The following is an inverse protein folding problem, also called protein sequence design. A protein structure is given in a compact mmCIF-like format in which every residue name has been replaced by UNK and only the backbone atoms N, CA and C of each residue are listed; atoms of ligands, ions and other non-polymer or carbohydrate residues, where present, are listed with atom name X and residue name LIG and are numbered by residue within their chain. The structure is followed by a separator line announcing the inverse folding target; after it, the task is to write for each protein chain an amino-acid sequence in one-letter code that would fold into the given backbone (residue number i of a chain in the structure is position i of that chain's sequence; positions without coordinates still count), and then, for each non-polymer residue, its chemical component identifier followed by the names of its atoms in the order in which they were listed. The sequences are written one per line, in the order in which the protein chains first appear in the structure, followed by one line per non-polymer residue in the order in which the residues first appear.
data_IF_662662069266
#
_entry.id   IF_662662069266
#
_cell.length_a   1.000
_cell.length_b   1.000
_cell.length_c   1.000
_cell.angle_alpha   90.00
_cell.angle_beta   90.00
_cell.angle_gamma   90.00
#
_symmetry.space_group_name_H-M   'P 1'
#
loop_
_entity.id
_entity.type
_entity.pdbx_description
1 polymer ?
#
# COMPACT_ATOMS: atom_id res chain seq x y z
N UNK A 1 18.28 -8.59 -23.96
CA UNK A 1 17.96 -9.79 -23.88
C UNK A 1 17.93 -9.56 -22.30
N UNK A 2 17.27 -10.58 -21.81
CA UNK A 2 16.74 -10.70 -20.18
C UNK A 2 17.58 -11.58 -19.41
N UNK A 3 18.39 -10.98 -18.14
CA UNK A 3 19.41 -12.34 -17.82
C UNK A 3 18.71 -12.80 -16.25
N UNK A 4 19.07 -13.99 -16.12
CA UNK A 4 18.90 -14.30 -14.81
C UNK A 4 20.17 -15.01 -14.14
N UNK A 5 20.51 -14.16 -12.86
CA UNK A 5 21.72 -14.18 -12.00
C UNK A 5 21.01 -14.70 -10.86
N UNK A 6 21.69 -16.13 -10.27
CA UNK A 6 21.11 -16.68 -9.19
C UNK A 6 22.69 -17.32 -8.46
N UNK A 7 22.64 -17.39 -6.93
CA UNK A 7 23.71 -18.07 -6.34
C UNK A 7 25.29 -17.27 -6.52
N UNK A 8 24.46 -16.22 -6.65
CA UNK A 8 26.28 -15.72 -6.67
C UNK A 8 26.60 -14.51 -5.76
N UNK A 9 28.19 -14.54 -5.49
CA UNK A 9 28.93 -14.06 -4.36
C UNK A 9 29.60 -13.12 -4.97
N UNK A 10 29.90 -11.78 -4.50
CA UNK A 10 30.64 -10.60 -5.12
C UNK A 10 31.13 -10.11 -4.17
N UNK A 11 32.66 -10.30 -4.25
CA UNK A 11 33.01 -9.48 -3.11
C UNK A 11 34.35 -8.41 -4.08
N UNK A 12 33.87 -7.62 -3.83
CA UNK A 12 34.96 -6.48 -5.02
C UNK A 12 35.02 -5.39 -4.26
N UNK A 13 36.25 -4.26 -4.13
CA UNK A 13 36.35 -2.68 -3.95
C UNK A 13 35.02 -2.18 -4.57
N UNK A 14 34.51 -2.23 -5.94
CA UNK A 14 33.92 -1.63 -7.11
C UNK A 14 33.23 -3.14 -7.69
N UNK A 15 31.63 -2.80 -6.94
CA UNK A 15 30.75 -3.32 -8.38
C UNK A 15 29.96 -2.37 -9.28
N UNK A 16 29.83 -2.47 -10.26
CA UNK A 16 29.00 -1.68 -10.93
C UNK A 16 28.11 -2.49 -11.95
N UNK A 17 26.71 -2.75 -11.97
CA UNK A 17 25.67 -3.21 -12.73
C UNK A 17 25.36 -2.19 -13.16
N UNK A 18 25.17 -2.01 -14.57
CA UNK A 18 25.25 -0.79 -15.39
C UNK A 18 24.24 -1.67 -16.93
N UNK A 19 22.73 -1.68 -17.43
CA UNK A 19 22.15 -2.37 -17.94
C UNK A 19 20.98 -2.19 -18.44
N UNK A 20 20.88 -2.20 -19.59
CA UNK A 20 19.31 -1.43 -20.41
C UNK A 20 18.27 -2.63 -20.60
N UNK A 21 18.56 -3.39 -20.02
CA UNK A 21 17.41 -4.52 -19.95
C UNK A 21 16.99 -5.26 -19.11
N UNK A 22 15.94 -5.80 -18.62
CA UNK A 22 15.35 -6.60 -17.27
C UNK A 22 16.29 -7.41 -16.63
N UNK A 23 16.62 -7.87 -15.80
CA UNK A 23 17.04 -9.31 -15.32
C UNK A 23 16.49 -9.51 -13.82
N UNK A 24 17.08 -10.49 -13.29
CA UNK A 24 16.41 -11.56 -12.29
C UNK A 24 17.70 -11.93 -11.35
N UNK A 25 17.51 -10.84 -9.97
CA UNK A 25 18.67 -11.66 -9.44
C UNK A 25 18.01 -12.35 -8.16
N UNK A 26 18.60 -13.84 -7.73
CA UNK A 26 18.30 -14.75 -6.86
C UNK A 26 19.42 -14.93 -6.11
N UNK A 27 19.19 -14.76 -4.83
CA UNK A 27 20.35 -15.41 -3.98
C UNK A 27 21.30 -14.93 -3.70
N UNK A 28 21.88 -13.71 -4.04
CA UNK A 28 22.66 -12.73 -4.05
C UNK A 28 23.52 -11.96 -2.62
N UNK A 29 24.26 -12.40 -2.49
CA UNK A 29 25.54 -11.77 -1.76
C UNK A 29 26.30 -10.98 -2.10
N UNK A 30 26.42 -9.79 -1.67
CA UNK A 30 26.96 -8.42 -2.52
C UNK A 30 28.09 -8.05 -1.35
N UNK A 31 29.69 -7.95 -1.36
CA UNK A 31 30.69 -7.57 -0.25
C UNK A 31 31.35 -6.58 -1.16
N UNK A 32 31.45 -4.92 -1.08
CA UNK A 32 31.94 -3.75 -1.61
C UNK A 32 32.28 -2.64 -1.08
N UNK A 33 32.92 -1.89 -1.88
CA UNK A 33 33.20 -0.21 -0.98
C UNK A 33 31.90 0.50 -1.54
N UNK A 34 31.99 0.09 -2.90
CA UNK A 34 30.91 1.04 -3.82
C UNK A 34 30.03 -0.34 -4.17
N UNK A 35 29.17 -0.13 -4.32
CA UNK A 35 28.02 -0.95 -5.46
C UNK A 35 27.10 0.24 -6.26
N UNK A 36 27.54 0.41 -7.46
CA UNK A 36 26.62 1.29 -8.51
C UNK A 36 25.70 0.22 -9.09
N UNK A 37 24.71 0.19 -8.86
CA UNK A 37 22.97 -0.38 -9.73
C UNK A 37 22.72 0.84 -10.65
N UNK A 38 22.67 0.75 -11.85
CA UNK A 38 22.06 1.69 -12.78
C UNK A 38 20.75 1.36 -13.38
N UNK A 39 20.05 1.46 -14.28
CA UNK A 39 19.16 0.59 -14.71
C UNK A 39 18.03 1.11 -15.10
N UNK A 40 17.86 0.83 -17.12
CA UNK A 40 17.02 1.83 -17.39
C UNK A 40 15.46 0.83 -17.66
N UNK A 41 15.57 -0.20 -16.82
CA UNK A 41 14.31 -1.15 -17.44
C UNK A 41 13.61 -2.31 -16.13
N UNK A 42 12.94 -3.20 -15.93
CA UNK A 42 12.47 -3.74 -15.03
C UNK A 42 13.23 -5.02 -14.87
N UNK A 43 13.53 -4.81 -12.91
CA UNK A 43 14.33 -6.27 -12.63
C UNK A 43 13.60 -6.48 -11.32
N UNK A 44 13.95 -7.56 -10.98
CA UNK A 44 13.47 -8.36 -9.71
C UNK A 44 14.22 -8.78 -8.32
N UNK A 45 14.65 -8.09 -7.68
CA UNK A 45 15.83 -8.55 -7.22
C UNK A 45 15.35 -9.77 -5.64
N UNK A 46 15.51 -10.51 -5.47
CA UNK A 46 15.11 -11.60 -4.60
C UNK A 46 16.18 -12.49 -3.59
N UNK A 47 15.72 -12.24 -2.27
CA UNK A 47 16.77 -12.94 -1.01
C UNK A 47 18.41 -12.34 -1.80
N UNK A 48 18.62 -11.04 -1.28
CA UNK A 48 19.81 -10.34 -1.93
C UNK A 48 20.41 -9.54 -0.30
N UNK A 49 21.53 -9.50 0.10
CA UNK A 49 22.45 -9.17 0.87
C UNK A 49 23.55 -8.48 0.35
N UNK A 50 23.58 -7.16 0.81
CA UNK A 50 24.45 -6.08 0.33
C UNK A 50 24.81 -5.65 1.59
N UNK A 51 26.38 -5.83 1.68
CA UNK A 51 27.06 -4.83 2.81
C UNK A 51 27.79 -4.46 1.89
N UNK A 52 27.59 -2.69 2.13
CA UNK A 52 28.96 -1.80 1.66
C UNK A 52 29.11 -0.66 2.08
N UNK A 53 29.86 0.09 1.83
CA UNK A 53 29.84 1.45 2.27
C UNK A 53 29.06 2.18 1.32
N UNK A 54 29.50 2.08 0.38
CA UNK A 54 28.13 3.29 -0.72
C UNK A 54 27.29 2.41 -1.52
N UNK A 55 25.87 2.44 -1.41
CA UNK A 55 24.99 1.57 -1.73
C UNK A 55 24.04 2.72 -2.76
N UNK A 56 24.29 2.63 -4.12
CA UNK A 56 23.94 3.59 -5.15
C UNK A 56 22.40 2.77 -6.22
N UNK A 57 21.61 2.83 -6.07
CA UNK A 57 20.44 2.76 -7.11
C UNK A 57 19.83 3.57 -8.08
N UNK A 58 20.03 3.72 -9.45
CA UNK A 58 19.67 4.59 -10.62
C UNK A 58 18.55 3.50 -11.07
N UNK A 59 17.24 3.76 -11.13
CA UNK A 59 16.33 3.04 -12.12
C UNK A 59 15.15 3.69 -12.58
N UNK A 60 15.37 3.32 -14.06
CA UNK A 60 14.40 4.40 -14.16
C UNK A 60 13.06 3.95 -14.60
N UNK A 61 12.82 2.34 -14.70
CA UNK A 61 11.43 1.65 -14.65
C UNK A 61 11.66 0.35 -13.42
N UNK A 62 10.04 0.10 -12.86
CA UNK A 62 9.75 -1.05 -12.63
C UNK A 62 10.77 -1.33 -11.72
N UNK A 63 11.05 -1.55 -10.24
CA UNK A 63 11.45 -2.71 -9.71
C UNK A 63 11.02 -2.59 -8.38
N UNK A 64 11.26 -4.69 -8.31
CA UNK A 64 10.78 -5.27 -7.72
C UNK A 64 11.37 -5.93 -6.66
N UNK A 65 11.75 -5.68 -5.59
CA UNK A 65 12.81 -5.74 -4.19
C UNK A 65 11.99 -7.29 -3.33
N UNK A 66 12.42 -8.05 -3.05
CA UNK A 66 11.88 -9.03 -1.94
C UNK A 66 12.98 -9.51 -1.27
N UNK A 67 12.66 -9.65 0.29
CA UNK A 67 13.86 -10.35 0.84
C UNK A 67 15.14 -9.79 0.50
N UNK A 68 15.64 -8.64 1.44
CA UNK A 68 16.71 -7.52 0.66
C UNK A 68 17.17 -7.80 2.38
N UNK A 69 18.30 -7.30 2.36
CA UNK A 69 18.86 -6.86 3.44
C UNK A 69 20.14 -5.90 3.39
N UNK A 70 20.05 -4.81 3.77
CA UNK A 70 21.14 -4.02 3.56
C UNK A 70 21.58 -3.13 4.49
N UNK A 71 23.22 -3.30 4.68
CA UNK A 71 24.08 -2.70 5.72
C UNK A 71 24.91 -1.80 4.76
N UNK A 72 24.72 -0.25 5.10
CA UNK A 72 25.23 0.32 4.66
C UNK A 72 25.94 1.63 5.40
N UNK A 73 26.65 2.49 5.14
CA UNK A 73 27.38 3.97 5.49
C UNK A 73 25.87 4.49 4.48
N UNK A 74 26.20 5.01 3.22
CA UNK A 74 25.12 5.49 2.52
C UNK A 74 24.38 4.61 1.49
N UNK A 75 23.11 4.53 1.86
CA UNK A 75 22.01 3.96 0.46
C UNK A 75 21.32 5.28 0.09
N UNK A 76 21.52 5.23 -1.33
CA UNK A 76 20.87 6.14 -2.24
C UNK A 76 19.94 5.34 -3.08
N UNK A 77 19.19 5.40 -3.31
CA UNK A 77 17.25 4.93 -4.19
C UNK A 77 17.39 5.98 -5.01
N UNK A 78 17.29 5.92 -6.46
CA UNK A 78 16.25 6.95 -6.70
C UNK A 78 15.86 6.19 -7.98
N UNK A 79 14.62 6.65 -8.00
CA UNK A 79 13.65 5.33 -9.46
C UNK A 79 12.68 6.79 -10.06
N UNK A 80 12.51 6.73 -11.21
CA UNK A 80 11.99 7.30 -11.51
C UNK A 80 10.57 6.35 -11.76
N UNK A 81 10.09 5.42 -12.23
CA UNK A 81 8.74 4.87 -12.31
C UNK A 81 9.25 3.61 -11.41
N UNK A 82 7.72 3.44 -10.58
CA UNK A 82 7.34 2.17 -9.84
C UNK A 82 8.51 1.21 -8.93
N UNK A 83 8.22 1.26 -7.72
CA UNK A 83 9.38 0.69 -6.79
C UNK A 83 8.41 -0.19 -6.05
N UNK A 84 8.46 -1.57 -5.80
CA UNK A 84 8.08 -2.11 -4.78
C UNK A 84 8.80 -3.18 -3.76
N UNK A 85 8.78 -2.75 -2.71
CA UNK A 85 9.52 -3.46 -1.91
C UNK A 85 9.17 -3.81 -0.51
N UNK A 86 9.48 -5.36 -0.67
CA UNK A 86 8.74 -6.26 0.55
C UNK A 86 9.46 -6.77 1.22
N UNK A 87 9.31 -7.04 2.70
CA UNK A 87 10.68 -7.63 3.87
C UNK A 87 11.69 -7.06 3.26
N UNK A 88 11.84 -5.88 3.61
CA UNK A 88 13.50 -4.94 3.26
C UNK A 88 13.92 -4.81 4.79
N UNK A 89 15.09 -4.88 5.43
CA UNK A 89 15.72 -3.91 6.38
C UNK A 89 17.09 -3.62 5.96
N UNK A 90 16.91 -2.30 6.64
CA UNK A 90 17.90 -1.33 6.41
C UNK A 90 18.38 -0.98 7.90
N UNK A 91 19.79 -0.71 7.41
CA UNK A 91 20.73 -0.52 8.17
C UNK A 91 21.47 0.72 7.53
N UNK A 92 21.61 1.50 7.75
CA UNK A 92 22.27 3.09 7.43
C UNK A 92 22.68 4.04 8.21
N UNK A 93 23.81 5.00 8.42
CA UNK A 93 24.17 5.94 8.40
C UNK A 93 22.59 6.80 7.49
N UNK A 94 23.07 6.96 6.86
CA UNK A 94 21.84 7.96 5.38
C UNK A 94 21.04 6.57 4.59
N UNK A 95 19.98 7.02 4.54
CA UNK A 95 18.88 6.29 3.98
C UNK A 95 18.65 7.57 2.81
N UNK A 96 18.50 7.63 1.47
CA UNK A 96 18.17 8.69 0.53
C UNK A 96 17.45 8.06 -0.17
N UNK A 97 15.97 7.95 -0.43
CA UNK A 97 14.85 7.68 -1.09
C UNK A 97 14.04 8.95 -2.11
N UNK A 98 14.36 8.57 -3.44
CA UNK A 98 13.93 9.72 -3.99
C UNK A 98 12.85 8.59 -5.00
N UNK A 99 11.61 9.03 -5.29
CA UNK A 99 10.91 8.68 -6.09
C UNK A 99 10.09 9.46 -6.97
N UNK A 100 10.25 9.43 -8.32
CA UNK A 100 9.02 10.32 -8.68
C UNK A 100 7.89 9.64 -9.21
N UNK A 101 7.65 8.53 -9.32
CA UNK A 101 6.40 8.10 -9.44
C UNK A 101 5.95 6.93 -8.81
N UNK A 102 5.12 6.76 -8.14
CA UNK A 102 4.83 5.28 -7.44
C UNK A 102 5.46 4.50 -6.54
N UNK A 103 5.78 4.67 -5.16
CA UNK A 103 6.33 4.16 -4.31
C UNK A 103 5.77 3.04 -3.32
N UNK A 104 6.12 1.81 -3.32
CA UNK A 104 5.12 0.23 -2.65
C UNK A 104 5.74 -0.05 -1.42
N UNK A 105 6.18 0.35 -0.29
CA UNK A 105 6.77 -0.17 0.93
C UNK A 105 5.77 -1.39 1.94
N UNK A 106 6.32 -2.71 1.48
CA UNK A 106 5.57 -3.14 2.95
C UNK A 106 6.46 -3.87 3.73
N UNK A 107 5.99 -4.18 5.00
CA UNK A 107 6.96 -4.86 5.94
C UNK A 107 8.38 -4.39 5.67
N UNK A 108 8.74 -3.23 6.11
CA UNK A 108 10.31 -2.41 5.71
C UNK A 108 10.38 -1.99 6.88
N UNK A 109 11.79 -2.37 7.49
CA UNK A 109 12.23 -1.81 8.79
C UNK A 109 13.58 -1.42 8.41
N UNK A 110 13.25 0.49 9.07
CA UNK A 110 14.39 0.62 8.62
C UNK A 110 15.38 1.52 10.43
N UNK A 111 16.74 1.55 10.50
CA UNK A 111 17.58 1.74 11.34
C UNK A 111 18.26 2.75 10.66
N UNK A 112 18.10 4.05 10.58
CA UNK A 112 19.02 5.07 10.40
C UNK A 112 19.59 6.04 11.45
N UNK A 113 20.72 7.28 10.80
CA UNK A 113 20.96 8.51 11.90
C UNK A 113 19.83 9.14 11.05
N UNK A 114 20.18 9.00 9.60
CA UNK A 114 19.00 10.34 8.58
C UNK A 114 18.06 9.30 7.82
N UNK A 115 16.90 9.43 7.70
CA UNK A 115 15.66 9.25 6.73
C UNK A 115 15.40 9.98 6.49
N UNK A 116 15.64 10.16 4.65
CA UNK A 116 14.52 10.99 4.20
C UNK A 116 14.18 10.15 3.00
N UNK A 117 13.00 10.26 2.96
CA UNK A 117 11.84 9.50 1.68
C UNK A 117 11.26 10.85 0.96
N UNK A 118 11.58 11.45 -0.25
CA UNK A 118 11.17 11.86 -0.82
C UNK A 118 10.45 11.63 -2.52
N UNK A 119 8.86 11.66 -2.76
CA UNK A 119 7.98 11.12 -3.26
C UNK A 119 7.41 12.15 -4.03
N UNK A 120 7.79 12.29 -5.30
CA UNK A 120 6.64 13.19 -5.69
C UNK A 120 5.10 12.90 -6.28
N UNK A 121 4.94 11.59 -6.66
CA UNK A 121 4.19 11.06 -6.68
C UNK A 121 3.79 9.43 -5.93
N UNK A 122 2.83 9.25 -5.22
CA UNK A 122 1.87 8.83 -4.55
C UNK A 122 2.38 7.22 -4.31
N UNK A 123 2.60 7.79 -2.50
CA UNK A 123 3.21 6.41 -1.77
C UNK A 123 2.59 5.70 -1.14
N UNK A 124 2.35 4.09 -0.98
CA UNK A 124 1.77 3.65 -0.27
C UNK A 124 2.79 2.68 0.73
N UNK A 125 2.36 2.67 2.19
CA UNK A 125 3.22 2.13 3.05
C UNK A 125 2.28 1.28 4.36
N UNK A 126 2.56 0.23 4.13
CA UNK A 126 2.20 -0.93 5.25
C UNK A 126 3.32 -1.65 5.50
N UNK A 127 2.94 -1.68 7.10
CA UNK A 127 3.38 -2.42 8.22
C UNK A 127 5.19 -1.70 8.58
N UNK A 128 5.30 -0.32 8.80
CA UNK A 128 6.38 0.43 8.60
C UNK A 128 7.32 0.33 10.22
N UNK A 129 8.08 -0.26 10.28
CA UNK A 129 9.04 0.55 11.54
C UNK A 129 10.59 1.37 11.38
N UNK A 130 10.34 2.41 11.30
CA UNK A 130 11.51 3.49 11.58
C UNK A 130 11.75 3.92 12.80
N UNK A 131 13.11 3.37 12.97
CA UNK A 131 14.09 4.17 14.13
C UNK A 131 14.81 4.87 13.47
N UNK A 132 14.97 6.16 13.84
CA UNK A 132 16.03 7.45 12.96
C UNK A 132 16.17 8.62 13.89
N UNK A 133 17.49 9.14 14.27
CA UNK A 133 17.60 10.12 14.84
C UNK A 133 17.02 11.46 13.62
N UNK A 134 16.67 11.38 12.71
CA UNK A 134 15.86 12.16 11.81
C UNK A 134 15.22 11.15 10.84
N UNK A 135 14.34 11.87 10.39
CA UNK A 135 13.06 11.11 9.92
C UNK A 135 12.41 12.53 9.27
N UNK A 136 12.94 12.69 7.77
CA UNK A 136 12.15 13.14 7.11
C UNK A 136 11.89 12.90 5.94
N UNK A 137 10.05 13.34 5.60
CA UNK A 137 9.49 12.90 4.80
C UNK A 137 8.17 14.33 4.06
N UNK A 138 8.62 14.25 2.77
CA UNK A 138 8.76 15.35 1.43
C UNK A 138 7.48 14.33 0.60
N UNK A 139 6.25 14.63 0.30
CA UNK A 139 5.75 14.19 -0.85
C UNK A 139 4.63 15.16 -1.13
N UNK A 140 4.92 15.06 -2.60
CA UNK A 140 3.72 16.10 -3.22
C UNK A 140 2.18 15.76 -3.41
N UNK A 141 2.33 14.60 -3.72
CA UNK A 141 0.44 14.00 -4.02
C UNK A 141 -0.52 13.49 -3.26
N UNK A 142 0.24 12.21 -3.10
CA UNK A 142 -0.66 11.00 -2.36
C UNK A 142 -0.04 10.45 -1.01
N UNK A 143 -0.42 10.11 -0.15
CA UNK A 143 -0.04 8.89 0.91
C UNK A 143 -0.69 8.00 1.43
N UNK A 144 -0.75 6.61 1.17
CA UNK A 144 -1.27 5.66 2.11
C UNK A 144 -0.40 4.90 3.75
N UNK A 145 -0.84 5.12 4.08
CA UNK A 145 -0.08 4.90 5.50
C UNK A 145 -0.89 3.71 6.72
N UNK A 146 -1.06 2.70 6.18
CA UNK A 146 -1.06 1.83 7.42
C UNK A 146 -0.22 0.90 8.23
N UNK A 147 -0.56 0.76 9.37
CA UNK A 147 0.54 0.44 10.79
C UNK A 147 1.77 1.00 10.32
N UNK A 148 2.21 1.75 11.07
CA UNK A 148 3.61 2.90 11.07
C UNK A 148 3.85 3.20 12.43
N UNK A 149 4.81 2.74 12.61
CA UNK A 149 5.59 3.20 14.23
C UNK A 149 7.18 3.92 13.43
N UNK A 150 7.06 5.07 14.14
CA UNK A 150 8.06 5.76 14.05
C UNK A 150 8.78 6.18 14.99
N UNK A 151 9.82 6.67 15.64
CA UNK A 151 10.70 6.32 16.84
C UNK A 151 11.66 7.26 15.86
N UNK A 152 11.63 8.54 16.48
CA UNK A 152 12.94 9.57 16.40
C UNK A 152 13.02 10.57 17.04
N UNK A 153 14.21 11.09 16.80
CA UNK A 153 14.07 12.67 17.66
C UNK A 153 13.76 13.65 16.79
N UNK A 154 13.67 14.25 15.56
CA UNK A 154 13.00 14.77 14.88
C UNK A 154 12.36 14.09 13.64
N UNK A 155 10.62 14.54 13.49
CA UNK A 155 10.18 14.09 12.44
C UNK A 155 9.58 15.28 11.78
N UNK A 156 10.14 15.32 10.60
CA UNK A 156 9.48 16.61 9.46
C UNK A 156 8.32 15.72 8.53
N UNK A 157 7.38 16.23 8.31
CA UNK A 157 6.49 15.71 7.41
C UNK A 157 6.00 16.72 6.69
N UNK A 158 6.53 16.60 5.29
CA UNK A 158 6.02 17.89 4.66
C UNK A 158 5.28 17.86 3.43
N UNK A 159 3.63 18.11 3.27
CA UNK A 159 3.00 17.29 2.68
C UNK A 159 2.26 18.41 1.96
N UNK A 160 1.57 18.10 0.39
CA UNK A 160 1.39 19.15 -0.23
C UNK A 160 -0.44 19.07 -0.74
N UNK A 161 -0.43 17.71 -0.87
CA UNK A 161 -1.89 17.01 -1.10
C UNK A 161 -2.36 16.39 0.20
N UNK A 162 -2.86 14.66 -0.44
CA UNK A 162 -3.87 14.24 0.40
C UNK A 162 -3.06 12.96 1.20
N UNK A 163 -3.49 12.36 2.60
CA UNK A 163 -2.91 11.54 3.28
C UNK A 163 -4.21 10.46 3.77
N UNK A 164 -3.98 9.20 3.98
CA UNK A 164 -4.95 8.72 4.20
C UNK A 164 -4.27 7.62 5.24
N UNK A 165 -4.62 7.71 6.00
CA UNK A 165 -3.92 7.22 7.73
C UNK A 165 -4.29 5.86 8.91
N UNK A 166 -4.17 4.88 8.66
CA UNK A 166 -4.69 3.41 9.70
C UNK A 166 -3.44 3.25 10.29
N UNK A 167 -3.45 3.71 11.80
CA UNK A 167 -2.95 3.01 13.10
C UNK A 167 -1.34 3.22 12.37
N UNK A 168 -1.40 4.50 13.14
CA UNK A 168 -0.13 5.79 13.31
C UNK A 168 0.46 5.97 14.62
N UNK A 169 1.75 5.22 15.10
CA UNK A 169 2.38 5.12 16.19
C UNK A 169 4.12 6.28 16.11
N UNK A 170 3.85 7.51 16.47
CA UNK A 170 4.93 8.34 16.22
C UNK A 170 5.13 8.57 17.44
N UNK A 171 6.30 8.51 18.20
CA UNK A 171 7.23 8.77 19.16
C UNK A 171 8.66 9.45 18.86
N UNK A 172 8.16 11.18 19.00
CA UNK A 172 9.25 11.70 18.57
C UNK A 172 9.61 13.10 19.62
N UNK A 173 10.76 13.62 19.40
CA UNK A 173 11.00 14.62 20.69
C UNK A 173 10.70 15.98 19.94
N UNK A 174 10.66 16.09 18.76
CA UNK A 174 9.96 17.19 17.97
C UNK A 174 9.24 16.57 16.46
N UNK A 175 8.01 16.75 16.34
CA UNK A 175 7.39 16.56 15.35
C UNK A 175 6.56 17.80 14.75
N UNK A 176 6.85 18.68 13.26
CA UNK A 176 7.03 19.11 12.59
C UNK A 176 5.85 19.05 11.26
N UNK A 177 4.75 19.98 11.06
CA UNK A 177 4.10 19.16 9.70
C UNK A 177 4.00 20.51 8.84
N UNK A 178 4.51 20.82 8.05
CA UNK A 178 4.52 21.81 7.01
C UNK A 178 2.96 22.56 6.85
N UNK A 179 1.88 21.55 6.79
CA UNK A 179 0.60 22.37 6.70
C UNK A 179 -0.03 22.83 7.94
N UNK A 180 0.58 22.95 9.01
CA UNK A 180 0.65 23.64 10.04
C UNK A 180 1.00 25.16 9.69
N UNK A 181 2.28 25.09 8.93
CA UNK A 181 3.20 26.62 8.94
C UNK A 181 2.61 27.13 7.82
N UNK A 182 1.95 26.40 6.53
CA UNK A 182 1.24 27.15 5.53
C UNK A 182 -0.20 27.33 5.64
N UNK A 183 -0.78 27.91 6.95
CA UNK A 183 -1.93 27.48 7.20
C UNK A 183 -3.35 27.08 6.52
N UNK A 184 -2.83 25.78 6.25
CA UNK A 184 -3.93 24.92 5.80
C UNK A 184 -4.57 24.50 6.71
N UNK A 185 -5.75 25.05 6.82
CA UNK A 185 -6.92 24.34 8.00
C UNK A 185 -7.69 23.40 6.89
N UNK A 186 -7.30 21.95 7.96
CA UNK A 186 -8.36 20.97 7.14
C UNK A 186 -9.65 21.44 7.55
N UNK A 187 -10.37 21.59 6.37
CA UNK A 187 -11.84 21.82 6.39
C UNK A 187 -12.06 20.13 6.35
N UNK A 188 -12.78 19.96 7.87
CA UNK A 188 -13.11 18.97 8.33
C UNK A 188 -14.73 19.35 8.26
N UNK A 189 -15.76 20.09 7.71
CA UNK A 189 -16.60 19.84 7.35
C UNK A 189 -17.40 19.22 6.27
N UNK A 190 -17.31 18.11 6.50
CA UNK A 190 -17.48 16.69 5.42
C UNK A 190 -17.55 15.37 6.45
N UNK A 191 -15.99 15.61 6.69
CA UNK A 191 -15.30 14.67 7.32
C UNK A 191 -16.34 13.95 8.84
N UNK A 192 -16.83 15.10 9.17
CA UNK A 192 -17.88 14.98 10.70
C UNK A 192 -19.09 13.90 10.26
N UNK A 193 -18.55 12.36 10.81
CA UNK A 193 -18.75 10.96 11.01
C UNK A 193 -19.99 11.05 9.44
N UNK A 194 -19.73 10.41 8.38
CA UNK A 194 -20.07 9.91 7.00
C UNK A 194 -20.89 8.86 7.84
N UNK A 195 -22.04 9.51 8.58
CA UNK A 195 -23.54 8.05 9.09
C UNK A 195 -23.88 7.02 7.93
N UNK A 196 -23.58 5.78 7.77
CA UNK A 196 -23.85 4.99 6.95
C UNK A 196 -25.57 4.89 7.18
N UNK A 197 -26.07 3.98 6.26
CA UNK A 197 -27.12 3.79 6.68
C UNK A 197 -27.53 2.82 5.55
N UNK A 198 -29.29 2.91 5.47
CA UNK A 198 -29.79 1.71 4.45
C UNK A 198 -31.29 2.17 3.89
N UNK A 199 -31.19 2.20 2.46
CA UNK A 199 -32.09 3.26 1.25
C UNK A 199 -32.91 2.18 0.70
N UNK A 200 -34.02 2.03 0.94
CA UNK A 200 -34.98 0.61 0.00
C UNK A 200 -36.23 1.44 -0.52
N UNK A 201 -35.82 1.64 -2.08
CA UNK A 201 -36.71 2.53 -2.76
C UNK A 201 -37.52 1.83 -3.52
N UNK A 202 -38.52 2.19 -3.54
CA UNK A 202 -39.50 1.68 -4.96
C UNK A 202 -39.19 2.28 -6.63
N UNK A 203 -39.89 1.79 -7.65
CA UNK A 203 -39.45 2.15 -8.62
C UNK A 203 -40.46 3.34 -8.74
N UNK A 204 -39.61 4.61 -9.25
CA UNK A 204 -40.66 5.90 -8.72
C UNK A 204 -40.19 6.52 -7.79
N UNK A 205 -39.18 6.55 -6.95
CA UNK A 205 -38.60 7.23 -5.98
C UNK A 205 -39.00 6.90 -4.27
N UNK A 206 -40.73 6.70 -4.16
CA UNK A 206 -40.94 6.47 -3.06
C UNK A 206 -40.14 5.16 -2.05
N UNK A 207 -39.90 5.71 -0.83
CA UNK A 207 -38.56 5.39 -0.19
C UNK A 207 -40.01 4.26 0.44
N UNK A 208 -39.05 2.93 0.57
CA UNK A 208 -39.97 1.60 1.59
C UNK A 208 -38.85 1.49 2.29
N UNK A 209 -38.07 1.85 2.90
CA UNK A 209 -37.07 1.54 4.11
C UNK A 209 -35.63 2.82 4.21
N UNK A 210 -35.86 3.48 5.54
CA UNK A 210 -34.93 4.17 5.57
C UNK A 210 -34.26 4.00 7.10
N UNK A 211 -32.98 4.08 7.23
CA UNK A 211 -31.80 3.57 8.07
C UNK A 211 -31.11 4.63 8.08
N UNK A 212 -30.65 5.72 9.36
CA UNK A 212 -29.47 6.02 9.30
C UNK A 212 -28.25 5.51 10.40
N UNK A 213 -27.40 5.24 10.20
CA UNK A 213 -26.64 4.88 11.76
C UNK A 213 -26.44 6.03 12.53
N UNK A 214 -26.74 5.82 13.66
CA UNK A 214 -26.06 6.46 14.58
C UNK A 214 -24.64 6.35 15.16
N UNK A 215 -24.71 5.10 15.74
CA UNK A 215 -23.62 4.40 15.90
C UNK A 215 -22.99 3.75 15.26
N UNK A 216 -21.73 3.05 15.08
CA UNK A 216 -20.57 1.99 14.22
C UNK A 216 -21.14 0.91 14.06
N UNK A 217 -21.56 0.27 15.17
CA UNK A 217 -22.62 -1.28 15.43
C UNK A 217 -24.07 -0.98 14.56
N UNK A 218 -24.63 -0.05 14.86
CA UNK A 218 -26.06 0.25 14.71
C UNK A 218 -25.96 -0.59 12.88
N UNK A 219 -27.40 -1.10 12.76
CA UNK A 219 -27.38 -2.07 11.25
C UNK A 219 -28.61 -2.10 10.94
N UNK A 220 -29.72 -2.03 9.72
CA UNK A 220 -30.22 -2.65 9.73
C UNK A 220 -30.74 -4.16 9.25
N UNK A 221 -31.27 -4.86 10.45
CA UNK A 221 -31.94 -6.49 10.36
C UNK A 221 -32.11 -7.31 8.91
N UNK A 222 -31.42 -8.31 8.53
CA UNK A 222 -31.68 -8.42 6.96
C UNK A 222 -32.75 -9.11 6.87
N UNK A 223 -34.11 -8.92 7.57
CA UNK A 223 -35.45 -9.49 7.84
C UNK A 223 -36.02 -8.61 7.44
N UNK A 224 -35.73 -6.86 8.19
CA UNK A 224 -36.57 -6.23 7.72
C UNK A 224 -36.12 -5.65 6.26
N UNK A 225 -35.17 -5.77 5.90
CA UNK A 225 -34.89 -5.15 4.23
C UNK A 225 -35.48 -6.34 2.90
N UNK A 226 -35.86 -7.13 3.66
CA UNK A 226 -36.87 -8.69 3.00
C UNK A 226 -37.86 -7.89 2.81
N UNK A 227 -38.58 -8.13 4.06
CA UNK A 227 -40.09 -7.22 4.41
C UNK A 227 -39.95 -5.76 3.22
N UNK A 228 -39.31 -4.90 3.26
CA UNK A 228 -39.22 -4.19 2.96
C UNK A 228 -39.05 -4.47 0.69
N UNK A 229 -38.93 -5.66 0.18
CA UNK A 229 -38.52 -5.87 -0.77
C UNK A 229 -39.59 -7.01 -1.44
N UNK A 230 -40.79 -7.22 -0.21
CA UNK A 230 -41.26 -7.87 -0.27
C UNK A 230 -41.03 -9.33 -0.61
N UNK A 231 -39.92 -9.78 -0.05
CA UNK A 231 -39.54 -11.30 0.28
C UNK A 231 -39.73 -11.75 1.87
N UNK A 232 -40.48 -13.31 1.76
CA UNK A 232 -40.80 -13.84 2.93
C UNK A 232 -39.67 -14.37 3.67
N UNK A 233 -39.11 -13.91 4.72
CA UNK A 233 -37.85 -14.04 4.89
C UNK A 233 -37.74 -15.53 5.80
N UNK A 234 -38.91 -16.25 6.04
CA UNK A 234 -39.24 -17.61 6.76
C UNK A 234 -38.99 -18.49 5.03
N UNK A 235 -38.55 -18.62 4.28
CA UNK A 235 -38.80 -19.28 3.15
C UNK A 235 -37.56 -20.06 3.23
N UNK A 236 -37.47 -21.43 3.22
CA UNK A 236 -36.06 -21.81 3.19
C UNK A 236 -34.61 -21.35 2.51
N UNK A 237 -34.29 -20.56 3.16
CA UNK A 237 -32.51 -20.85 2.39
C UNK A 237 -32.08 -22.10 1.89
N UNK A 238 -31.93 -22.93 0.92
CA UNK A 238 -31.07 -23.94 0.81
C UNK A 238 -29.80 -23.70 0.79
N UNK A 239 -29.25 -23.83 1.94
CA UNK A 239 -28.07 -23.57 2.73
C UNK A 239 -26.72 -24.36 1.71
N UNK A 240 -25.95 -23.71 1.33
CA UNK A 240 -25.02 -24.54 0.26
C UNK A 240 -23.78 -24.46 0.44
N UNK A 241 -22.85 -24.37 1.62
CA UNK A 241 -21.58 -23.97 1.23
C UNK A 241 -20.82 -24.72 -0.09
N UNK A 242 -19.87 -23.77 0.08
CA UNK A 242 -19.29 -23.52 -1.94
C UNK A 242 -18.78 -24.82 -2.07
N UNK A 243 -19.21 -25.10 -3.52
CA UNK A 243 -18.98 -25.77 -4.51
C UNK A 243 -19.34 -26.57 -5.26
N UNK A 244 -18.87 -26.39 -6.55
CA UNK A 244 -18.79 -27.20 -8.11
C UNK A 244 -20.19 -28.06 -7.95
N UNK A 245 -20.85 -28.00 -9.54
CA UNK A 245 -20.92 -29.51 -10.10
C UNK A 245 -22.81 -29.51 -10.00
N UNK A 246 -23.11 -29.52 -11.30
CA UNK A 246 -24.26 -30.42 -12.19
C UNK A 246 -25.91 -30.79 -11.20
N UNK A 247 -26.43 -30.16 -12.69
CA UNK A 247 -27.95 -30.86 -12.97
C UNK A 247 -28.80 -31.32 -12.18
N UNK A 248 -29.82 -30.34 -12.24
CA UNK A 248 -30.98 -30.96 -11.84
C UNK A 248 -32.36 -29.86 -11.60
N UNK A 249 -32.83 -29.76 -13.06
CA UNK A 249 -34.20 -28.53 -13.28
C UNK A 249 -35.57 -29.92 -12.02
N UNK A 250 -36.27 -29.06 -12.09
CA UNK A 250 -37.24 -27.71 -12.16
C UNK A 250 -37.86 -27.54 -10.70
N UNK A 251 -38.58 -26.34 -10.45
CA UNK A 251 -40.22 -25.71 -11.15
C UNK A 251 -39.99 -24.27 -10.78
N UNK A 252 -39.82 -23.47 -11.88
CA UNK A 252 -40.39 -22.07 -11.27
C UNK A 252 -41.53 -21.58 -10.88
N UNK A 253 -40.97 -20.77 -9.91
CA UNK A 253 -42.41 -19.88 -9.56
C UNK A 253 -42.92 -18.74 -10.73
N UNK A 254 -43.50 -18.58 -10.91
CA UNK A 254 -44.81 -18.15 -12.30
C UNK A 254 -44.72 -16.43 -11.99
N UNK A 255 -44.06 -16.19 -13.01
CA UNK A 255 -44.52 -14.34 -12.53
C UNK A 255 -42.85 -13.42 -12.37
N UNK A 256 -41.87 -14.69 -12.77
CA UNK A 256 -40.41 -13.49 -12.93
C UNK A 256 -39.43 -14.47 -13.55
N UNK A 257 -38.69 -13.38 -14.33
CA UNK A 257 -37.44 -13.90 -15.29
C UNK A 257 -36.23 -13.08 -14.58
N UNK A 258 -35.79 -14.55 -13.89
CA UNK A 258 -34.07 -14.21 -13.68
C UNK A 258 -33.00 -14.19 -14.41
N UNK A 259 -32.28 -13.18 -14.73
CA UNK A 259 -30.97 -13.60 -15.98
C UNK A 259 -29.96 -12.94 -14.73
N UNK A 260 -28.64 -14.05 -14.42
CA UNK A 260 -27.92 -13.55 -13.44
C UNK A 260 -28.47 -13.22 -11.95
N UNK A 261 -27.83 -12.48 -11.28
CA UNK A 261 -27.90 -11.74 -9.89
C UNK A 261 -29.14 -10.70 -10.14
N UNK A 262 -29.71 -10.55 -11.10
CA UNK A 262 -31.03 -9.56 -11.08
C UNK A 262 -32.43 -10.48 -11.71
N UNK A 263 -33.58 -10.06 -11.24
CA UNK A 263 -34.67 -10.60 -10.94
C UNK A 263 -35.56 -9.88 -11.67
N UNK A 264 -36.48 -10.07 -12.88
CA UNK A 264 -37.46 -9.01 -12.92
C UNK A 264 -39.19 -9.56 -13.09
N UNK A 265 -39.60 -8.75 -12.63
CA UNK A 265 -41.52 -9.38 -12.67
C UNK A 265 -41.75 -9.08 -14.00
N UNK A 266 -42.32 -10.57 -14.46
CA UNK A 266 -43.05 -10.35 -15.85
C UNK A 266 -44.46 -10.14 -15.15
#
# INVERSE_FOLDING_TARGET
MANYFCHIKIISTLFLNCVDMANYFCHIEINSTLFLNCEDMANYFCHIEINSTLFLNFVDMANYFCHIEINSTLFLNFVDMATYFCHIEINSTLFLNFVDMANYLCHIEINSTLFLNCVDMANYFCHIEINSTLFLNCVDMANYFCHIEINSTLFLNCEDMANYFCHIEINSTLFLNCAKEKKIDGNLTGDGMQNGGTLVVAKGGKLLLGFKQENPADHVESSDVLKALGIDPDTPSDGGSGKTGTNGAATKPTGYVCEGDVCRKT
#
